data_IF_646858847337
#
_entry.id   IF_646858847337
#
_cell.length_a   1.000
_cell.length_b   1.000
_cell.length_c   1.000
_cell.angle_alpha   90.00
_cell.angle_beta   90.00
_cell.angle_gamma   90.00
#
_symmetry.space_group_name_H-M   'P 1'
#
loop_
_entity.id
_entity.type
_entity.pdbx_description
1 polymer ?
#
# COMPACT_ATOMS: atom_id res chain seq x y z
N UNK A 1 -1.20 -10.89 8.32
CA UNK A 1 -0.88 -10.37 10.10
C UNK A 1 -0.22 -8.87 9.35
N UNK A 2 -0.57 -7.96 10.62
CA UNK A 2 -0.50 -6.76 10.88
C UNK A 2 0.75 -6.32 12.10
N UNK A 3 1.59 -5.64 12.44
CA UNK A 3 2.47 -4.55 13.24
C UNK A 3 1.02 -3.62 14.06
N UNK A 4 0.74 -2.88 14.26
CA UNK A 4 0.11 -2.19 15.05
C UNK A 4 1.24 -1.24 15.26
N UNK A 5 0.87 0.07 14.37
CA UNK A 5 1.54 1.73 14.83
C UNK A 5 3.28 1.29 14.49
N UNK A 6 3.54 0.50 13.64
CA UNK A 6 4.74 0.17 13.01
C UNK A 6 5.08 1.15 12.20
N UNK A 7 4.25 1.94 11.28
CA UNK A 7 4.44 3.02 10.69
C UNK A 7 5.17 4.39 11.26
N UNK A 8 5.26 4.57 12.42
CA UNK A 8 5.89 5.31 13.24
C UNK A 8 7.22 5.07 13.33
N UNK A 9 7.58 3.71 13.66
CA UNK A 9 8.83 3.32 13.90
C UNK A 9 9.46 3.86 12.76
N UNK A 10 8.95 2.62 11.78
CA UNK A 10 9.29 2.83 10.16
C UNK A 10 10.14 4.58 9.63
N UNK A 11 8.82 5.13 9.73
CA UNK A 11 9.47 6.67 9.89
C UNK A 11 10.46 7.51 9.88
N UNK A 12 10.37 7.18 11.58
CA UNK A 12 12.28 7.17 12.73
C UNK A 12 12.94 6.79 12.01
N UNK A 13 13.27 5.55 11.47
CA UNK A 13 14.32 5.26 11.16
C UNK A 13 14.94 5.12 9.41
N UNK A 14 13.99 5.71 8.78
CA UNK A 14 14.17 5.80 7.45
C UNK A 14 15.37 5.86 6.73
N UNK A 15 16.40 6.38 7.38
CA UNK A 15 17.38 6.99 7.14
C UNK A 15 18.90 5.94 7.48
N UNK A 16 18.70 4.83 7.95
CA UNK A 16 19.52 4.42 8.47
C UNK A 16 19.68 3.19 7.86
N UNK A 17 20.77 2.90 6.83
CA UNK A 17 20.89 1.96 6.08
C UNK A 17 20.47 0.19 6.56
N UNK A 18 20.72 0.14 7.27
CA UNK A 18 20.88 -1.35 8.16
C UNK A 18 19.32 -2.15 8.14
N UNK A 19 18.86 -0.51 9.08
CA UNK A 19 17.29 -0.87 9.04
C UNK A 19 16.31 -1.34 7.43
N UNK A 20 16.97 -0.25 6.80
CA UNK A 20 16.46 -0.38 5.56
C UNK A 20 16.42 -2.03 4.54
N UNK A 21 17.97 -2.06 4.93
CA UNK A 21 18.19 -3.31 4.24
C UNK A 21 17.58 -4.79 5.30
N UNK A 22 16.80 -4.57 6.03
CA UNK A 22 15.78 -5.78 6.75
C UNK A 22 14.31 -5.01 6.73
N UNK A 23 13.92 -3.95 6.27
CA UNK A 23 12.94 -3.94 5.47
C UNK A 23 12.61 -4.27 3.98
N UNK A 24 13.62 -4.32 3.25
CA UNK A 24 13.84 -5.38 1.81
C UNK A 24 13.62 -6.67 2.19
N UNK A 25 14.68 -7.26 3.36
CA UNK A 25 14.30 -8.89 3.23
C UNK A 25 13.12 -8.56 4.23
N UNK A 26 12.12 -7.93 4.62
CA UNK A 26 11.14 -8.04 5.12
C UNK A 26 11.15 -8.75 6.56
N UNK A 27 12.57 -9.00 7.38
CA UNK A 27 12.58 -8.81 8.61
C UNK A 27 12.40 -8.26 9.64
N UNK A 28 11.36 -8.07 10.65
CA UNK A 28 11.18 -7.22 11.58
C UNK A 28 11.04 -8.43 12.47
N UNK A 29 11.38 -9.59 12.71
CA UNK A 29 11.31 -10.21 14.18
C UNK A 29 12.36 -10.01 15.05
N UNK A 30 11.89 -9.91 16.18
CA UNK A 30 12.35 -9.30 17.47
C UNK A 30 13.03 -8.04 17.42
N UNK A 31 12.29 -7.57 16.66
CA UNK A 31 12.95 -5.50 16.69
C UNK A 31 11.82 -4.98 17.69
N UNK A 32 12.71 -4.46 18.33
CA UNK A 32 12.45 -3.93 20.00
C UNK A 32 11.70 -2.35 19.46
N UNK A 33 10.52 -2.29 19.55
CA UNK A 33 9.72 -0.98 19.38
C UNK A 33 8.15 -1.31 18.64
N UNK A 34 8.36 -2.56 17.87
CA UNK A 34 7.48 -3.09 17.10
C UNK A 34 6.44 -3.90 18.04
N UNK A 35 5.61 -3.32 17.55
CA UNK A 35 4.66 -4.88 18.19
C UNK A 35 4.64 -5.75 17.88
N UNK A 36 3.98 -7.08 18.36
CA UNK A 36 3.63 -8.48 17.80
C UNK A 36 2.91 -8.35 16.33
N UNK A 37 2.89 -9.30 15.61
CA UNK A 37 2.36 -9.53 14.82
C UNK A 37 0.29 -9.85 15.12
N UNK A 38 -0.31 -9.16 14.47
CA UNK A 38 -1.93 -9.45 15.03
C UNK A 38 -2.84 -9.77 13.17
N UNK A 39 -3.63 -10.48 13.67
CA UNK A 39 -4.71 -10.73 12.38
C UNK A 39 -5.82 -9.61 12.28
N UNK A 40 -5.78 -9.44 10.96
CA UNK A 40 -6.99 -8.41 10.46
C UNK A 40 -8.00 -9.02 10.33
N UNK A 41 -9.08 -9.29 10.61
CA UNK A 41 -10.12 -10.00 10.42
C UNK A 41 -11.52 -9.01 9.37
N UNK A 42 -11.88 -9.37 8.42
CA UNK A 42 -12.24 -8.20 7.90
C UNK A 42 -13.44 -8.88 7.37
N UNK A 43 -14.85 -8.67 7.13
CA UNK A 43 -15.96 -9.16 6.61
C UNK A 43 -16.72 -8.86 5.10
N UNK A 44 -16.70 -9.77 4.15
CA UNK A 44 -16.59 -9.61 2.88
C UNK A 44 -17.36 -7.99 3.07
N UNK A 45 -16.89 -7.17 2.39
CA UNK A 45 -17.00 -5.92 1.78
C UNK A 45 -16.51 -5.04 2.82
N UNK A 46 -15.88 -5.31 4.09
CA UNK A 46 -14.67 -4.59 4.94
C UNK A 46 -14.13 -4.06 4.37
N UNK A 47 -13.43 -2.67 4.73
CA UNK A 47 -12.51 -2.19 4.19
C UNK A 47 -10.98 -1.74 5.64
N UNK A 48 -9.91 -2.20 5.16
CA UNK A 48 -8.60 -1.80 6.00
C UNK A 48 -8.16 -1.21 5.27
N UNK A 49 -7.63 0.34 6.09
CA UNK A 49 -6.72 1.20 5.35
C UNK A 49 -5.73 1.43 6.42
N UNK A 50 -4.70 1.33 5.67
CA UNK A 50 -3.16 1.27 6.77
C UNK A 50 -2.30 2.25 6.04
N UNK A 51 -1.54 2.60 6.46
CA UNK A 51 -0.15 3.51 5.97
C UNK A 51 1.05 2.83 5.02
N UNK A 52 1.51 3.69 4.21
CA UNK A 52 2.68 2.16 3.29
C UNK A 52 3.40 1.98 4.28
N UNK A 53 3.73 2.62 5.57
CA UNK A 53 5.13 2.34 6.00
C UNK A 53 4.78 0.91 7.09
N UNK A 54 3.37 0.14 7.19
CA UNK A 54 2.61 -0.55 8.33
C UNK A 54 3.72 -1.96 7.75
N UNK A 55 3.49 -2.55 8.60
CA UNK A 55 4.32 -3.77 8.32
C UNK A 55 3.34 -4.97 8.83
N UNK A 56 2.90 -5.57 7.66
CA UNK A 56 2.08 -6.54 7.08
C UNK A 56 3.09 -7.64 6.83
N UNK A 57 2.44 -8.66 6.65
CA UNK A 57 2.81 -10.15 5.76
C UNK A 57 1.30 -10.78 5.77
N UNK A 58 1.15 -11.47 4.39
CA UNK A 58 0.09 -12.55 4.37
C UNK A 58 0.13 -13.44 5.00
N UNK A 59 -1.06 -13.73 5.73
CA UNK A 59 -1.34 -15.04 7.00
C UNK A 59 -1.64 -16.33 5.63
N UNK A 60 -1.20 -17.74 6.19
CA UNK A 60 -1.27 -18.69 5.60
C UNK A 60 -2.97 -18.40 5.80
N UNK A 61 -3.18 -19.45 4.18
CA UNK A 61 -4.62 -20.29 4.42
C UNK A 61 -4.62 -21.34 4.56
N UNK A 62 -5.40 -21.23 5.56
CA UNK A 62 -6.06 -22.86 6.15
C UNK A 62 -6.80 -23.67 5.54
N UNK A 63 -7.66 -22.73 4.94
CA UNK A 63 -8.48 -23.21 4.20
C UNK A 63 -8.64 -23.64 2.96
N UNK A 64 -8.99 -24.75 2.56
CA UNK A 64 -9.57 -24.83 0.81
C UNK A 64 -10.09 -23.87 -0.24
N UNK A 65 -10.85 -22.70 0.40
CA UNK A 65 -11.43 -21.98 0.28
C UNK A 65 -10.42 -20.73 -0.22
N UNK A 66 -10.15 -20.07 -1.55
CA UNK A 66 -9.50 -18.92 -1.73
C UNK A 66 -9.76 -17.62 -0.94
N UNK A 67 -8.65 -17.26 0.01
CA UNK A 67 -9.08 -16.11 -0.20
C UNK A 67 -9.04 -15.02 -0.95
N UNK A 68 -9.84 -14.05 -1.43
CA UNK A 68 -9.72 -12.85 -2.11
C UNK A 68 -9.77 -11.44 -1.29
N UNK A 69 -8.78 -10.40 -2.09
CA UNK A 69 -8.36 -9.24 -1.68
C UNK A 69 -8.63 -8.77 -2.64
N UNK A 70 -8.97 -7.20 -2.74
CA UNK A 70 -8.86 -6.03 -3.49
C UNK A 70 -7.88 -5.63 -2.69
N UNK A 71 -6.44 -5.20 -3.44
CA UNK A 71 -5.83 -4.06 -3.28
C UNK A 71 -5.91 -2.66 -4.34
N UNK A 72 -6.05 -1.59 -3.22
CA UNK A 72 -5.84 -0.31 -4.06
C UNK A 72 -5.08 0.63 -3.52
N UNK A 73 -3.91 0.96 -3.80
CA UNK A 73 -2.97 1.78 -3.61
C UNK A 73 -2.86 2.71 -3.91
N UNK A 74 -2.90 4.22 -3.29
CA UNK A 74 -2.88 5.49 -2.99
C UNK A 74 -1.19 5.92 -3.07
N UNK A 75 -0.86 6.66 -4.22
CA UNK A 75 0.66 7.26 -3.86
C UNK A 75 0.73 8.91 -4.36
N UNK A 76 0.68 9.29 -4.06
CA UNK A 76 1.61 10.99 -3.63
C UNK A 76 2.58 10.60 -4.40
N UNK A 77 2.87 12.31 -4.70
CA UNK A 77 4.23 12.39 -5.14
C UNK A 77 4.99 13.48 -4.60
N UNK A 78 6.36 13.26 -4.35
CA UNK A 78 6.74 14.77 -3.34
C UNK A 78 7.57 15.72 -4.60
N UNK A 79 7.59 15.22 -5.98
CA UNK A 79 8.32 15.65 -6.96
C UNK A 79 7.57 15.71 -8.36
N UNK A 80 7.48 17.22 -8.67
CA UNK A 80 6.67 17.74 -9.75
C UNK A 80 6.87 17.11 -10.58
N UNK A 81 8.42 16.63 -11.07
CA UNK A 81 8.78 15.93 -12.20
C UNK A 81 8.09 15.00 -12.32
N UNK A 82 8.37 13.74 -11.38
CA UNK A 82 7.46 12.32 -11.16
C UNK A 82 6.06 12.44 -11.47
N UNK A 83 5.25 13.12 -10.59
CA UNK A 83 4.09 13.66 -11.06
C UNK A 83 3.59 13.22 -12.69
N UNK A 84 4.13 14.68 -13.27
CA UNK A 84 4.58 14.73 -14.47
C UNK A 84 4.38 13.86 -15.69
N UNK A 85 5.23 12.92 -15.18
CA UNK A 85 5.84 11.68 -15.99
C UNK A 85 5.20 10.21 -15.37
N UNK A 86 4.18 10.36 -14.62
CA UNK A 86 2.79 10.06 -14.27
C UNK A 86 1.68 10.12 -15.15
N UNK A 87 1.58 11.26 -14.93
CA UNK A 87 0.27 12.02 -15.98
C UNK A 87 0.35 11.47 -17.24
N UNK A 88 1.73 11.57 -17.89
CA UNK A 88 1.72 11.69 -19.46
C UNK A 88 1.51 10.28 -19.63
N UNK A 89 1.26 8.90 -19.02
CA UNK A 89 1.29 7.91 -19.11
C UNK A 89 -0.10 6.91 -18.38
N UNK A 90 -0.97 7.97 -18.20
CA UNK A 90 -1.94 7.33 -17.13
C UNK A 90 -3.05 7.00 -17.66
N UNK A 91 -3.47 7.64 -19.09
CA UNK A 91 -4.36 7.54 -19.93
C UNK A 91 -4.46 5.57 -20.90
N UNK A 92 -3.13 5.63 -20.76
CA UNK A 92 -2.76 4.56 -21.68
C UNK A 92 -2.89 3.16 -20.97
N UNK A 93 -3.19 3.49 -19.49
CA UNK A 93 -3.76 2.44 -18.26
C UNK A 93 -5.24 1.76 -18.87
N UNK A 94 -6.02 2.57 -19.19
CA UNK A 94 -7.23 2.82 -19.29
C UNK A 94 -8.05 2.39 -21.04
N UNK A 95 -9.12 1.78 -21.16
CA UNK A 95 -9.62 2.32 -22.43
C UNK A 95 -9.97 3.57 -22.74
N UNK A 96 -10.31 3.93 -24.08
CA UNK A 96 -10.81 5.29 -24.25
C UNK A 96 -12.91 5.37 -23.25
N UNK A 97 -12.94 4.43 -23.50
CA UNK A 97 -15.07 4.17 -23.53
C UNK A 97 -14.72 4.31 -21.80
N UNK A 98 -13.62 3.96 -21.18
CA UNK A 98 -13.51 4.01 -19.68
C UNK A 98 -13.12 5.76 -18.99
N UNK A 99 -12.33 5.63 -19.89
CA UNK A 99 -12.18 7.23 -19.42
C UNK A 99 -13.11 8.33 -19.53
N UNK A 100 -13.95 8.12 -20.80
CA UNK A 100 -15.35 8.91 -21.30
C UNK A 100 -15.88 8.66 -20.07
N UNK A 101 -16.27 7.69 -18.88
CA UNK A 101 -17.70 7.69 -18.10
C UNK A 101 -17.29 8.24 -16.70
N UNK A 102 -15.50 8.30 -16.68
CA UNK A 102 -15.08 8.46 -15.38
C UNK A 102 -15.68 9.70 -14.84
N UNK A 103 -16.21 10.37 -13.76
CA UNK A 103 -16.54 11.57 -12.94
C UNK A 103 -14.64 12.28 -12.94
N UNK A 104 -15.06 13.30 -12.34
CA UNK A 104 -14.10 14.17 -12.47
C UNK A 104 -13.05 14.00 -11.61
N UNK A 105 -13.38 13.47 -10.37
CA UNK A 105 -12.55 12.75 -9.26
C UNK A 105 -11.83 11.61 -9.25
N UNK A 106 -12.55 10.85 -10.01
CA UNK A 106 -12.18 9.60 -10.31
C UNK A 106 -10.92 9.79 -11.74
N UNK A 107 -11.20 10.69 -12.33
CA UNK A 107 -9.92 11.03 -13.49
C UNK A 107 -8.82 11.59 -12.93
N UNK A 108 -8.70 12.18 -11.58
CA UNK A 108 -7.96 13.21 -10.21
C UNK A 108 -7.12 11.55 -9.92
N UNK A 109 -8.08 10.82 -9.58
CA UNK A 109 -7.32 9.57 -8.72
C UNK A 109 -6.57 9.16 -9.55
N UNK A 110 -7.28 8.66 -10.55
CA UNK A 110 -6.26 7.99 -12.11
C UNK A 110 -5.09 8.49 -12.72
N UNK A 111 -4.99 9.94 -12.47
CA UNK A 111 -3.97 11.16 -12.88
C UNK A 111 -4.40 11.36 -14.63
N UNK A 112 -5.50 11.53 -14.86
CA UNK A 112 -5.69 11.82 -15.83
C UNK A 112 -6.34 12.91 -16.18
N UNK A 113 -6.22 13.89 -14.75
CA UNK A 113 -6.40 15.18 -14.64
C UNK A 113 -5.60 16.15 -13.51
#
# INVERSE_FOLDING_TARGET
>A
MVRPGSHRFVAEHLDDPAFRQRMLDQDFNDMPGIAEPVEALVPAGGVVFFHSFLVHDRSENMLELPRRVLFVHFKGYDDPDQMKAAKATAAKRFRDGHIEVMDARTKQICGLD
#
